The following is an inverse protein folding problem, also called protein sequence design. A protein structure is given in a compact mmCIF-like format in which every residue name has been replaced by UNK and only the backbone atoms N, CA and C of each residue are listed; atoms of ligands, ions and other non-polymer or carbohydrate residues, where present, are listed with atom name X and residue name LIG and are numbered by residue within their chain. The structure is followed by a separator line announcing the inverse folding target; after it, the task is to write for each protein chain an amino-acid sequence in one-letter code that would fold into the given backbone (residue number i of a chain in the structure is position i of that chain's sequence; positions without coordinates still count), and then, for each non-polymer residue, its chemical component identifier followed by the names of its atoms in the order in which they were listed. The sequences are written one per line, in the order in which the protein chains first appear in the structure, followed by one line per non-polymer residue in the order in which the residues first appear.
data_IF_301872629399
#
_entry.id   IF_301872629399
#
_cell.length_a   1.000
_cell.length_b   1.000
_cell.length_c   1.000
_cell.angle_alpha   90.00
_cell.angle_beta   90.00
_cell.angle_gamma   90.00
#
_symmetry.space_group_name_H-M   'P 1'
#
loop_
_entity.id
_entity.type
_entity.pdbx_description
1 polymer ?
#
# COMPACT_ATOMS: atom_id res chain seq x y z
N UNK A 1 5.48 36.60 25.48
CA UNK A 1 5.57 36.28 23.93
C UNK A 1 5.87 34.93 23.25
N UNK A 2 6.43 34.24 24.03
CA UNK A 2 6.54 32.72 23.72
C UNK A 2 5.39 31.88 23.74
N UNK A 3 3.98 32.17 23.59
CA UNK A 3 2.86 31.27 23.15
C UNK A 3 2.86 31.57 21.63
N UNK A 4 3.38 32.48 21.19
CA UNK A 4 2.79 32.65 19.76
C UNK A 4 3.48 31.87 18.86
N UNK A 5 4.87 31.44 19.24
CA UNK A 5 5.92 30.29 18.59
C UNK A 5 5.78 29.02 18.56
N UNK A 6 5.26 29.04 19.78
CA UNK A 6 4.64 27.66 19.92
C UNK A 6 3.33 27.13 18.90
N UNK A 7 2.57 27.91 18.57
CA UNK A 7 1.40 27.32 17.46
C UNK A 7 1.75 27.48 16.44
N UNK A 8 2.95 27.95 15.64
CA UNK A 8 3.19 27.99 14.06
C UNK A 8 3.92 26.85 14.14
N UNK A 9 4.23 26.10 15.62
CA UNK A 9 5.73 24.85 15.06
C UNK A 9 4.03 23.68 15.10
N UNK A 10 3.36 23.99 15.89
CA UNK A 10 2.49 22.95 15.94
C UNK A 10 1.39 23.12 14.98
N UNK A 11 1.26 23.67 13.95
CA UNK A 11 0.93 23.50 12.54
C UNK A 11 1.90 23.15 11.68
N UNK A 12 3.23 22.81 12.09
CA UNK A 12 4.09 22.13 10.93
C UNK A 12 4.11 20.63 11.04
N UNK A 13 3.94 20.08 11.92
CA UNK A 13 3.90 18.64 12.71
C UNK A 13 2.73 17.93 11.65
N UNK A 14 3.17 16.94 11.32
CA UNK A 14 2.37 16.00 10.66
C UNK A 14 1.57 15.21 11.47
N UNK A 15 0.15 15.35 10.88
CA UNK A 15 -1.25 14.68 12.23
C UNK A 15 -0.96 13.05 11.77
N UNK A 16 -1.04 12.10 13.34
CA UNK A 16 -0.78 11.33 13.41
C UNK A 16 -2.03 10.44 13.13
N UNK A 17 -1.34 9.10 12.05
CA UNK A 17 -3.03 8.58 11.93
C UNK A 17 -3.25 8.12 12.99
N UNK A 18 -4.72 7.90 12.91
CA UNK A 18 -6.05 7.53 13.98
C UNK A 18 -5.96 6.00 13.80
N UNK A 19 -5.59 5.30 12.68
CA UNK A 19 -5.31 3.77 12.30
C UNK A 19 -3.91 3.84 11.68
N UNK A 20 -3.04 2.88 12.18
CA UNK A 20 -1.76 2.58 11.86
C UNK A 20 -2.06 1.80 10.38
N UNK A 21 -1.69 2.15 9.07
CA UNK A 21 -2.14 1.64 7.46
C UNK A 21 -1.11 0.22 7.55
N UNK A 22 -1.88 -0.77 6.56
CA UNK A 22 -1.03 -1.62 6.45
C UNK A 22 0.04 -1.22 5.28
N UNK A 23 1.34 -0.58 5.84
CA UNK A 23 2.09 -0.17 4.78
C UNK A 23 3.18 -0.89 4.93
N UNK A 24 4.17 -0.97 4.29
CA UNK A 24 5.86 -1.59 4.26
C UNK A 24 6.10 -0.58 3.18
N UNK A 25 7.69 0.37 3.57
CA UNK A 25 7.84 0.83 2.94
C UNK A 25 9.67 0.76 2.77
N UNK A 26 10.48 1.02 1.33
CA UNK A 26 11.84 0.49 1.06
C UNK A 26 12.65 1.44 1.89
N UNK A 27 14.18 1.18 2.50
CA UNK A 27 14.25 2.04 3.42
C UNK A 27 14.77 3.33 2.44
N UNK A 28 14.93 4.46 3.11
CA UNK A 28 15.25 5.63 2.61
C UNK A 28 15.90 5.78 1.63
N UNK A 29 17.04 5.45 1.94
CA UNK A 29 18.59 5.03 0.92
C UNK A 29 17.93 4.65 -0.11
N UNK A 30 19.23 4.65 -1.04
CA UNK A 30 18.91 4.16 -2.75
C UNK A 30 18.40 2.80 -3.19
N UNK A 31 17.46 2.45 -4.09
CA UNK A 31 17.07 1.10 -3.54
C UNK A 31 16.75 0.98 -5.20
N UNK A 32 16.87 -0.25 -5.94
CA UNK A 32 16.23 -0.16 -6.90
C UNK A 32 14.74 -0.45 -7.21
N UNK A 33 14.05 -0.90 -8.40
CA UNK A 33 12.55 -1.24 -8.36
C UNK A 33 11.56 -0.25 -8.44
N UNK A 34 10.53 -0.68 -9.22
CA UNK A 34 9.47 -0.17 -9.30
C UNK A 34 8.36 0.64 -8.40
N UNK A 35 8.18 0.16 -7.36
CA UNK A 35 7.94 0.12 -6.39
C UNK A 35 8.65 1.13 -5.21
N UNK A 36 8.39 1.99 -4.32
CA UNK A 36 8.70 1.87 -3.16
C UNK A 36 8.52 1.10 -2.03
N UNK A 37 7.25 0.51 -2.34
CA UNK A 37 6.82 -0.22 -1.42
C UNK A 37 5.42 -0.80 -1.71
N UNK A 38 5.04 -1.10 -0.27
CA UNK A 38 3.29 -1.99 -0.52
C UNK A 38 2.31 -1.35 0.19
N UNK A 39 1.00 -0.94 -0.01
CA UNK A 39 -0.11 -0.88 0.61
C UNK A 39 -1.03 -1.67 0.95
N UNK A 40 -1.82 -2.33 1.90
CA UNK A 40 -2.85 -3.14 2.09
C UNK A 40 -3.47 -2.63 2.74
N UNK A 41 -5.11 -1.92 1.51
CA UNK A 41 -6.14 -1.24 2.25
C UNK A 41 -7.14 -1.98 3.03
N UNK A 42 -8.13 -1.78 3.60
CA UNK A 42 -9.03 -2.57 3.85
C UNK A 42 -10.40 -2.64 3.05
N UNK A 43 -10.57 -1.30 2.49
CA UNK A 43 -11.72 -1.67 1.40
C UNK A 43 -10.86 -0.95 -0.24
N UNK A 44 -12.11 -0.66 -1.06
CA UNK A 44 -12.08 0.31 -2.10
C UNK A 44 -12.21 1.46 -2.04
N UNK A 45 -12.70 1.93 -0.65
CA UNK A 45 -13.32 3.28 -0.30
C UNK A 45 -11.69 4.30 -0.16
N UNK A 46 -11.16 4.81 -1.35
CA UNK A 46 -10.16 5.67 -1.34
C UNK A 46 -9.95 6.43 -0.53
N UNK A 47 -11.49 7.67 0.42
CA UNK A 47 -11.50 8.45 0.84
C UNK A 47 -11.34 8.23 2.23
N UNK A 48 -11.91 7.23 2.93
CA UNK A 48 -11.32 6.15 3.71
C UNK A 48 -10.43 5.69 4.50
N UNK A 49 -9.45 5.36 3.54
CA UNK A 49 -7.87 4.75 3.42
C UNK A 49 -7.04 5.59 3.41
N UNK A 50 -7.37 6.62 2.57
CA UNK A 50 -6.42 7.78 2.77
C UNK A 50 -5.54 8.37 3.64
N UNK A 51 -6.04 8.62 4.36
CA UNK A 51 -6.04 9.63 5.42
C UNK A 51 -4.89 9.10 6.27
N UNK A 52 -5.27 7.77 6.92
CA UNK A 52 -3.86 7.15 7.79
C UNK A 52 -2.49 7.03 6.59
N UNK A 53 -2.76 6.40 5.65
CA UNK A 53 -1.38 6.33 4.67
C UNK A 53 -0.95 7.85 4.34
N UNK A 54 -1.54 9.03 4.48
CA UNK A 54 -1.06 10.02 3.87
C UNK A 54 -0.44 10.81 5.58
N UNK A 55 -1.09 10.31 6.53
CA UNK A 55 -0.41 10.70 7.85
C UNK A 55 1.16 10.08 7.76
N UNK A 56 1.13 8.66 7.34
CA UNK A 56 2.26 8.32 7.41
C UNK A 56 3.08 8.93 6.85
N UNK A 57 3.15 8.80 5.48
CA UNK A 57 3.70 9.11 4.76
C UNK A 57 4.02 10.70 4.63
N UNK A 58 3.37 11.71 5.26
CA UNK A 58 4.07 12.74 4.81
C UNK A 58 5.28 12.89 6.06
N UNK A 59 5.08 12.16 6.94
CA UNK A 59 6.89 12.06 7.53
C UNK A 59 8.03 11.79 6.55
N UNK A 60 7.85 11.02 5.47
CA UNK A 60 8.66 10.99 4.87
C UNK A 60 8.90 12.11 3.07
N UNK A 61 7.89 12.37 2.91
CA UNK A 61 7.48 13.23 1.62
C UNK A 61 7.65 14.69 2.11
N UNK A 62 7.38 15.09 3.54
CA UNK A 62 6.56 16.28 3.83
C UNK A 62 5.44 16.42 3.16
N UNK A 63 4.73 18.00 2.86
CA UNK A 63 3.81 17.85 2.58
C UNK A 63 2.88 17.32 1.53
N UNK A 64 2.09 16.70 1.58
CA UNK A 64 1.63 15.51 0.28
C UNK A 64 0.44 17.08 -0.38
N UNK A 65 0.77 16.67 -2.01
CA UNK A 65 0.02 17.63 -2.77
C UNK A 65 -0.75 16.89 -3.50
N UNK A 66 -0.52 15.40 -3.93
CA UNK A 66 -1.91 15.28 -4.75
C UNK A 66 -1.59 13.02 -4.87
N UNK A 67 -2.54 12.81 -5.20
CA UNK A 67 -2.49 11.29 -5.00
C UNK A 67 -2.89 10.72 -6.77
N UNK A 68 -2.11 9.82 -7.23
CA UNK A 68 -2.60 9.52 -8.40
C UNK A 68 -3.18 7.74 -8.36
N UNK A 69 -4.11 7.25 -9.05
CA UNK A 69 -4.71 6.38 -8.91
C UNK A 69 -5.61 5.63 -10.40
N UNK A 70 -5.44 4.79 -10.13
CA UNK A 70 -6.44 4.29 -11.37
C UNK A 70 -8.04 4.28 -11.09
N UNK A 71 -8.44 5.13 -12.16
CA UNK A 71 -9.90 4.73 -11.63
C UNK A 71 -10.78 3.52 -11.76
N UNK A 72 -10.79 2.71 -12.08
CA UNK A 72 -11.25 1.21 -12.06
C UNK A 72 -10.78 0.44 -10.77
N UNK A 73 -9.95 0.43 -10.25
CA UNK A 73 -9.23 -0.10 -8.91
C UNK A 73 -10.19 0.35 -7.85
N UNK A 74 -10.87 1.70 -8.06
CA UNK A 74 -11.32 1.90 -6.42
C UNK A 74 -12.61 2.47 -6.53
N UNK A 75 -13.27 2.58 -5.36
CA UNK A 75 -15.02 3.52 -6.04
C UNK A 75 -14.85 4.76 -6.08
N UNK A 76 -16.05 5.27 -6.51
CA UNK A 76 -16.08 6.99 -7.00
C UNK A 76 -15.42 7.46 -5.72
N UNK A 77 -14.25 8.34 -6.42
CA UNK A 77 -13.97 9.08 -5.27
C UNK A 77 -13.59 10.58 -5.60
N UNK A 78 -13.98 11.19 -4.76
CA UNK A 78 -14.10 13.33 -5.40
C UNK A 78 -12.54 13.54 -5.72
N UNK A 79 -12.90 14.77 -6.02
CA UNK A 79 -11.33 15.58 -6.67
C UNK A 79 -10.23 15.95 -6.28
N UNK A 80 -10.77 16.18 -4.64
CA UNK A 80 -9.91 16.84 -3.87
C UNK A 80 -10.43 15.69 -2.26
N UNK A 81 -9.48 15.37 -0.95
CA UNK A 81 -9.75 14.69 -0.11
C UNK A 81 -9.03 15.94 1.29
N UNK A 82 -10.20 16.23 2.21
CA UNK A 82 -9.46 17.09 3.17
C UNK A 82 -9.07 16.11 3.93
N UNK A 83 -7.85 16.21 4.41
CA UNK A 83 -7.36 15.42 5.47
C UNK A 83 -6.24 16.32 5.99
N UNK A 84 -5.93 16.23 7.22
CA UNK A 84 -4.52 16.69 8.02
C UNK A 84 -5.17 18.41 8.65
N UNK A 85 -6.17 18.76 8.27
CA UNK A 85 -6.42 20.54 8.02
C UNK A 85 -5.86 20.92 6.47
N UNK A 86 -5.46 19.95 5.41
CA UNK A 86 -4.95 20.27 4.52
C UNK A 86 -6.17 19.80 2.65
N UNK A 87 -6.27 20.12 1.98
CA UNK A 87 -7.01 19.37 1.03
C UNK A 87 -5.91 18.98 0.02
N UNK A 88 -5.89 17.53 -0.36
CA UNK A 88 -5.15 16.93 -1.28
C UNK A 88 -6.18 16.68 -2.63
N UNK A 89 -4.95 16.53 -3.89
CA UNK A 89 -5.86 16.41 -4.84
C UNK A 89 -5.88 14.90 -5.51
N UNK A 90 -6.86 14.61 -5.43
CA UNK A 90 -7.37 13.30 -6.16
C UNK A 90 -7.24 13.05 -8.06
N UNK A 91 -6.42 12.33 -8.56
CA UNK A 91 -6.43 12.46 -9.70
C UNK A 91 -6.42 11.12 -10.24
N UNK A 92 -7.40 10.65 -10.97
CA UNK A 92 -7.89 9.39 -11.32
C UNK A 92 -8.00 9.25 -13.02
N UNK A 93 -7.19 8.19 -13.03
CA UNK A 93 -6.25 8.08 -14.46
C UNK A 93 -6.86 6.38 -14.77
N UNK A 94 -7.56 6.31 -16.06
CA UNK A 94 -7.65 5.22 -16.50
C UNK A 94 -6.22 4.13 -16.90
N UNK A 95 -5.78 5.01 -17.34
CA UNK A 95 -4.54 4.54 -18.19
C UNK A 95 -3.32 4.54 -17.11
N UNK A 96 -3.56 4.95 -15.87
CA UNK A 96 -2.88 4.15 -14.61
C UNK A 96 -2.50 2.84 -14.77
N UNK A 97 -0.93 2.71 -14.27
CA UNK A 97 -1.41 0.98 -14.00
C UNK A 97 -1.72 0.75 -12.84
N UNK A 98 -2.11 -0.76 -13.38
CA UNK A 98 -3.93 -1.48 -12.22
C UNK A 98 -2.29 -1.45 -10.57
N UNK A 99 -3.44 -1.48 -9.45
CA UNK A 99 -2.63 -1.97 -8.08
C UNK A 99 -1.78 -0.73 -7.73
N UNK A 100 -1.39 0.24 -8.65
CA UNK A 100 -0.83 0.75 -7.78
C UNK A 100 -1.41 1.97 -7.42
N UNK A 101 -0.70 3.11 -6.98
CA UNK A 101 -0.54 4.28 -6.19
C UNK A 101 0.29 5.61 -6.26
N UNK A 102 0.52 6.54 -6.95
CA UNK A 102 1.73 7.36 -6.74
C UNK A 102 1.08 8.58 -5.40
N UNK A 103 1.56 8.90 -4.66
CA UNK A 103 2.03 10.10 -3.68
C UNK A 103 3.19 10.96 -3.82
N UNK A 104 2.21 12.00 -4.68
CA UNK A 104 3.52 13.84 -4.50
C UNK A 104 3.42 14.24 -2.92
N UNK A 105 4.61 14.59 -2.88
CA UNK A 105 4.79 16.05 -2.03
C UNK A 105 5.00 17.16 -2.68
N UNK A 106 5.24 17.99 -2.09
CA UNK A 106 5.14 19.30 -2.42
C UNK A 106 6.60 19.43 -3.16
N UNK A 107 7.88 19.04 -2.64
CA UNK A 107 8.89 19.06 -2.77
C UNK A 107 9.24 17.93 -4.20
N UNK A 108 8.35 17.57 -4.96
CA UNK A 108 8.44 16.73 -5.89
C UNK A 108 8.82 15.54 -5.88
N UNK A 109 8.89 15.47 -4.32
CA UNK A 109 9.10 13.83 -3.89
C UNK A 109 7.81 12.82 -4.32
N UNK A 110 8.16 11.62 -4.47
CA UNK A 110 6.87 11.00 -4.94
C UNK A 110 7.41 9.76 -4.11
N UNK A 111 6.22 8.77 -3.73
CA UNK A 111 6.30 7.02 -3.40
C UNK A 111 4.88 6.33 -4.83
N UNK A 112 5.54 5.54 -4.93
CA UNK A 112 5.09 4.79 -5.91
C UNK A 112 4.25 3.74 -5.38
N UNK A 113 3.29 2.56 -4.56
CA UNK A 113 3.12 1.82 -4.13
C UNK A 113 2.38 0.63 -4.85
N UNK A 114 2.48 -0.45 -4.83
CA UNK A 114 1.59 -1.19 -4.73
C UNK A 114 0.69 -1.35 -3.82
N UNK A 115 -0.53 -1.66 -4.47
CA UNK A 115 -2.40 -1.41 -3.89
C UNK A 115 -2.11 -3.44 -3.42
N UNK A 116 -2.14 -4.12 -2.46
CA UNK A 116 -2.28 -5.28 -2.44
C UNK A 116 -4.30 -5.03 -1.95
N UNK A 117 -5.08 -6.28 -3.09
CA UNK A 117 -6.32 -6.02 -2.91
C UNK A 117 -7.03 -6.43 -1.74
N UNK A 118 -8.26 -5.48 -1.35
CA UNK A 118 -8.67 -5.41 -0.03
C UNK A 118 -8.67 -7.04 0.75
N UNK A 119 -9.14 -7.58 -0.08
CA UNK A 119 -9.66 -9.07 0.02
C UNK A 119 -8.82 -10.33 -0.11
N UNK A 120 -7.21 -9.58 -0.11
CA UNK A 120 -6.50 -10.61 -0.45
C UNK A 120 -6.22 -11.48 1.00
N UNK A 121 -5.79 -12.89 1.15
CA UNK A 121 -5.23 -13.44 1.93
C UNK A 121 -4.25 -13.03 3.08
N UNK A 122 -4.51 -12.67 4.17
CA UNK A 122 -3.55 -12.31 5.47
C UNK A 122 -1.92 -12.49 5.09
N UNK A 123 -2.05 -13.75 4.69
CA UNK A 123 -0.37 -14.37 4.72
C UNK A 123 0.20 -13.95 2.79
N UNK A 124 -0.70 -14.37 2.40
CA UNK A 124 -0.33 -13.45 1.10
C UNK A 124 -0.02 -11.91 0.88
N UNK A 125 -0.98 -11.33 1.70
CA UNK A 125 -0.72 -10.07 1.71
C UNK A 125 0.17 -9.41 2.52
N UNK A 126 0.79 -10.34 3.90
CA UNK A 126 2.06 -10.25 4.21
C UNK A 126 3.25 -10.50 3.20
N UNK A 127 3.21 -11.30 2.69
CA UNK A 127 4.47 -11.51 1.67
C UNK A 127 4.62 -10.76 0.62
N UNK A 128 3.43 -10.62 0.14
CA UNK A 128 3.65 -9.48 -0.88
C UNK A 128 4.33 -8.19 -0.77
N UNK A 129 3.61 -7.42 0.82
CA UNK A 129 4.06 -6.57 1.44
C UNK A 129 5.58 -6.61 1.48
N UNK A 130 6.31 -7.49 2.09
CA UNK A 130 7.39 -7.82 2.89
C UNK A 130 8.23 -7.73 1.47
N UNK A 131 7.91 -8.45 0.08
CA UNK A 131 8.85 -8.77 -1.18
C UNK A 131 9.10 -6.84 -1.24
N UNK A 132 7.62 -6.23 -1.31
CA UNK A 132 7.80 -5.12 -2.12
C UNK A 132 8.65 -4.10 -1.45
N UNK A 133 9.10 -3.98 -0.15
CA UNK A 133 9.62 -3.65 0.54
C UNK A 133 11.02 -3.90 1.03
N UNK A 134 11.47 -5.35 0.23
CA UNK A 134 12.59 -5.57 0.22
C UNK A 134 13.72 -4.59 -0.91
N UNK A 135 15.05 -3.90 -0.69
CA UNK A 135 15.80 -2.84 -1.31
C UNK A 135 16.50 -3.09 -2.26
N UNK A 136 16.53 -4.56 -2.82
CA UNK A 136 16.89 -5.09 -3.90
C UNK A 136 16.08 -5.55 -4.59
N UNK A 137 14.76 -5.91 -4.04
CA UNK A 137 13.72 -6.41 -5.00
C UNK A 137 13.25 -5.18 -6.05
N UNK A 138 13.66 -5.97 -7.34
CA UNK A 138 13.15 -4.58 -8.74
C UNK A 138 11.97 -5.60 -9.46
N UNK A 139 11.02 -6.60 -9.09
CA UNK A 139 10.00 -7.11 -9.73
C UNK A 139 8.82 -5.85 -9.95
N UNK A 140 8.50 -6.25 -11.06
CA UNK A 140 7.32 -5.60 -11.44
C UNK A 140 6.12 -5.44 -10.77
N UNK A 141 4.87 -4.41 -10.76
CA UNK A 141 4.15 -4.57 -10.07
C UNK A 141 3.45 -6.17 -10.11
N UNK A 142 2.69 -6.32 -11.19
CA UNK A 142 2.30 -8.00 -11.88
C UNK A 142 3.16 -9.58 -11.00
N UNK A 143 4.76 -9.22 -11.71
CA UNK A 143 5.90 -10.05 -10.54
C UNK A 143 5.40 -10.29 -8.83
N UNK A 144 5.35 -8.92 -8.56
CA UNK A 144 4.98 -8.78 -7.03
C UNK A 144 3.61 -9.79 -6.62
N UNK A 145 2.43 -9.55 -7.35
CA UNK A 145 1.10 -9.89 -6.97
C UNK A 145 1.32 -11.64 -7.74
N UNK A 146 2.13 -11.94 -8.43
CA UNK A 146 2.21 -13.51 -9.01
C UNK A 146 2.61 -14.04 -8.07
N UNK A 147 3.83 -13.21 -7.55
CA UNK A 147 4.88 -14.34 -6.97
C UNK A 147 3.36 -14.49 -5.51
N UNK A 148 2.91 -13.87 -5.40
CA UNK A 148 1.43 -14.41 -3.78
C UNK A 148 0.73 -15.34 -4.72
N UNK A 149 0.21 -15.35 -5.42
CA UNK A 149 -0.92 -16.25 -6.51
C UNK A 149 0.17 -17.58 -6.56
N UNK A 150 1.19 -17.91 -6.84
CA UNK A 150 2.37 -18.76 -7.27
C UNK A 150 2.35 -19.57 -5.23
N UNK A 151 2.51 -18.57 -4.58
CA UNK A 151 2.61 -19.30 -3.40
C UNK A 151 1.40 -19.61 -2.61
N UNK A 152 0.42 -19.45 -2.97
CA UNK A 152 -1.00 -19.94 -2.70
C UNK A 152 -1.50 -21.19 -3.12
N UNK A 153 -1.09 -21.40 -4.83
CA UNK A 153 -1.12 -22.23 -5.65
C UNK A 153 -0.43 -23.49 -4.82
N UNK A 154 1.00 -22.98 -4.59
CA UNK A 154 1.94 -24.58 -4.35
C UNK A 154 1.26 -24.70 -2.42
N UNK A 155 0.68 -23.82 -1.56
CA UNK A 155 -0.06 -24.35 -0.78
C UNK A 155 -1.27 -25.05 -0.80
N UNK A 156 -2.18 -24.69 -1.70
CA UNK A 156 -3.19 -25.45 -2.34
C UNK A 156 -2.88 -27.02 -2.79
N UNK A 157 -1.77 -26.72 -3.23
CA UNK A 157 -1.61 -28.08 -4.20
C UNK A 157 -0.59 -29.57 -2.90
N UNK A 158 0.10 -28.78 -2.45
CA UNK A 158 0.36 -29.43 -0.83
C UNK A 158 -0.47 -29.65 0.32
N UNK A 159 -1.71 -28.90 -0.15
CA UNK A 159 -3.07 -29.60 1.52
C UNK A 159 -3.34 -30.66 0.01
N UNK A 160 -3.93 -30.50 -1.01
CA UNK A 160 -4.33 -31.54 -1.34
C UNK A 160 -3.27 -32.83 -1.82
N UNK A 161 -2.32 -32.70 -1.67
CA UNK A 161 -1.15 -34.07 -1.92
C UNK A 161 -1.73 -34.42 -0.32
N UNK A 162 -1.29 -33.90 0.67
CA UNK A 162 -1.62 -34.30 2.00
C UNK A 162 -2.70 -35.00 2.10
N UNK A 163 -4.05 -34.92 1.67
CA UNK A 163 -4.99 -34.95 1.75
C UNK A 163 -5.34 -36.65 1.20
N UNK A 164 -4.83 -36.47 -0.19
CA UNK A 164 -4.53 -38.03 -1.37
C UNK A 164 -4.00 -39.08 -0.49
N UNK A 165 -2.51 -38.28 0.31
CA UNK A 165 -1.88 -39.62 1.23
C UNK A 165 -2.36 -39.79 2.30
N UNK A 166 -3.39 -39.06 2.84
CA UNK A 166 -4.24 -39.50 4.54
C UNK A 166 -5.68 -40.63 3.68
N UNK A 167 -5.94 -40.13 2.35
CA UNK A 167 -7.21 -41.20 2.02
C UNK A 167 -6.42 -42.45 1.54
N UNK A 168 -5.16 -42.54 0.63
CA UNK A 168 -4.53 -43.47 0.28
C UNK A 168 -4.34 -44.70 1.67
N UNK A 169 -3.78 -44.06 2.37
CA UNK A 169 -3.68 -44.98 3.83
C UNK A 169 -4.60 -45.26 4.45
N UNK A 170 -5.46 -44.65 4.37
CA UNK A 170 -7.19 -44.92 4.69
C UNK A 170 -7.73 -45.97 4.42
N UNK A 171 -7.16 -46.13 2.67
CA UNK A 171 -7.77 -47.23 1.59
C UNK A 171 -7.24 -48.62 1.73
N UNK A 172 -5.87 -48.51 2.64
CA UNK A 172 -5.43 -49.72 2.94
C UNK A 172 -5.42 -50.73 3.58
N UNK A 173 -5.95 -49.93 4.69
CA UNK A 173 -6.37 -50.72 5.71
C UNK A 173 -7.95 -51.61 5.73
#
# INVERSE_FOLDING_TARGET
MAPKQDRTDVGRHPTPPEHTPRLRLKPKAPHTGYVDGAWWPHSDDLTTELPDLLAVLSVRLGRIDRVLYKLSDWSKAPTKLATGGRAVKLDGYRLQPPNTVEVLGLNRRRNVLLVVPPHTDPDRAHATLMAAAAPDNDSTVDGLLMISLRERESRTQRAAAQERSDSEGAAER
#
